data_IF_271740832996
#
_entry.id   IF_271740832996
#
_cell.length_a   1.000
_cell.length_b   1.000
_cell.length_c   1.000
_cell.angle_alpha   90.00
_cell.angle_beta   90.00
_cell.angle_gamma   90.00
#
_symmetry.space_group_name_H-M   'P 1'
#
loop_
_entity.id
_entity.type
_entity.pdbx_description
1 polymer ?
#
# COMPACT_ATOMS: atom_id res chain seq x y z
N UNK A 1 12.26 51.13 22.62
CA UNK A 1 10.93 50.05 22.10
C UNK A 1 10.87 49.11 22.59
N UNK A 2 9.08 49.03 23.10
CA UNK A 2 9.24 47.73 24.53
C UNK A 2 9.72 46.24 23.95
N UNK A 3 10.42 45.53 24.90
CA UNK A 3 10.17 44.35 25.53
C UNK A 3 9.00 43.59 24.59
N UNK A 4 9.42 42.38 24.35
CA UNK A 4 8.61 41.03 25.20
C UNK A 4 9.96 40.16 24.95
N UNK A 5 10.92 39.51 26.27
CA UNK A 5 11.07 38.35 26.48
C UNK A 5 9.77 37.81 26.86
N UNK A 6 9.31 36.82 26.10
CA UNK A 6 7.99 35.72 27.02
C UNK A 6 8.68 34.44 27.79
N UNK A 7 8.43 34.84 29.32
CA UNK A 7 8.97 33.60 30.12
C UNK A 7 8.17 32.34 30.10
N UNK A 8 8.76 31.22 30.21
CA UNK A 8 8.35 29.83 30.03
C UNK A 8 7.50 29.94 31.27
N UNK A 9 6.47 29.89 31.94
CA UNK A 9 5.33 29.70 32.37
C UNK A 9 5.00 28.06 32.82
N UNK A 10 6.18 27.86 33.30
CA UNK A 10 5.67 26.12 34.07
C UNK A 10 4.39 25.93 34.68
N UNK A 11 3.53 25.40 34.22
CA UNK A 11 2.32 25.01 34.38
C UNK A 11 2.28 23.62 35.58
N UNK A 12 2.19 24.22 36.46
CA UNK A 12 2.41 22.41 37.65
C UNK A 12 1.47 22.11 37.21
N UNK A 13 1.30 20.38 37.23
CA UNK A 13 0.20 19.39 37.79
C UNK A 13 -0.56 20.11 39.08
N UNK A 14 -1.26 20.54 38.73
CA UNK A 14 -2.56 20.58 39.94
C UNK A 14 -3.06 19.09 39.54
N UNK A 15 -3.40 18.63 40.23
CA UNK A 15 -3.86 17.19 40.59
C UNK A 15 -5.41 17.05 40.97
N UNK A 16 -6.25 17.67 39.44
CA UNK A 16 -7.82 17.36 39.87
C UNK A 16 -8.04 15.65 39.67
N UNK A 17 -8.10 14.96 40.91
CA UNK A 17 -9.57 14.02 40.74
C UNK A 17 -10.32 14.22 41.03
N UNK A 18 -10.91 14.74 39.44
CA UNK A 18 -12.28 14.67 39.49
C UNK A 18 -12.98 13.07 39.04
N UNK A 19 -13.50 12.84 40.21
CA UNK A 19 -14.50 11.58 40.56
C UNK A 19 -15.51 11.43 39.73
N UNK A 20 -15.43 10.77 38.26
CA UNK A 20 -16.08 10.46 37.42
C UNK A 20 -17.40 9.96 37.98
N UNK A 21 -18.50 10.28 37.79
CA UNK A 21 -19.87 9.57 38.18
C UNK A 21 -19.64 8.32 37.42
N UNK A 22 -19.92 7.03 38.50
CA UNK A 22 -20.07 5.53 37.64
C UNK A 22 -20.96 5.37 36.71
N UNK A 23 -21.92 6.56 36.42
CA UNK A 23 -22.79 6.33 35.64
C UNK A 23 -22.49 6.61 33.94
N UNK A 24 -21.36 7.22 34.02
CA UNK A 24 -20.02 7.69 32.54
C UNK A 24 -19.73 6.49 32.19
N UNK A 25 -19.83 4.86 32.55
CA UNK A 25 -19.02 3.88 32.56
C UNK A 25 -19.68 2.96 31.34
N UNK A 26 -20.51 3.68 30.30
CA UNK A 26 -21.53 2.55 29.75
C UNK A 26 -21.86 3.37 28.78
N UNK A 27 -21.33 4.57 28.26
CA UNK A 27 -21.20 5.00 27.09
C UNK A 27 -20.18 3.76 26.08
N UNK A 28 -21.04 2.70 25.80
CA UNK A 28 -20.49 2.03 24.09
C UNK A 28 -20.24 2.64 23.03
N UNK A 29 -19.43 3.02 23.06
CA UNK A 29 -18.97 4.08 22.09
C UNK A 29 -19.01 3.17 20.97
N UNK A 30 -20.20 3.51 20.13
CA UNK A 30 -20.67 2.95 18.83
C UNK A 30 -19.60 3.39 17.96
N UNK A 31 -18.59 3.29 17.29
CA UNK A 31 -17.84 3.91 16.47
C UNK A 31 -18.92 4.71 15.26
N UNK A 32 -18.10 6.05 15.10
CA UNK A 32 -19.06 6.88 14.35
C UNK A 32 -19.26 7.18 13.21
N UNK A 33 -17.83 5.93 12.59
CA UNK A 33 -17.07 5.68 11.48
C UNK A 33 -16.97 4.11 11.42
N UNK A 34 -18.07 3.49 10.20
CA UNK A 34 -18.14 2.26 9.77
C UNK A 34 -16.65 2.01 8.68
N UNK A 35 -16.05 2.72 8.38
CA UNK A 35 -14.54 2.67 7.88
C UNK A 35 -13.53 3.79 8.91
N UNK A 36 -12.43 2.50 9.21
CA UNK A 36 -11.18 2.98 10.03
C UNK A 36 -10.10 2.74 9.45
N UNK A 37 -9.10 3.52 8.56
CA UNK A 37 -8.61 2.53 7.89
C UNK A 37 -6.93 3.40 8.25
N UNK A 38 -5.96 2.50 9.17
CA UNK A 38 -4.96 2.85 9.38
C UNK A 38 -4.38 2.82 7.50
N UNK A 39 -3.18 3.48 7.40
CA UNK A 39 -2.39 3.82 5.82
C UNK A 39 -0.87 3.25 6.21
N UNK A 40 -0.38 2.18 5.20
CA UNK A 40 0.85 1.50 5.59
C UNK A 40 1.34 1.06 3.87
N UNK A 41 3.14 1.74 4.01
CA UNK A 41 3.92 1.23 3.01
C UNK A 41 4.19 -0.34 3.38
N UNK A 42 3.81 -0.92 2.05
CA UNK A 42 4.52 -2.25 1.29
C UNK A 42 5.91 -1.56 0.87
N UNK A 43 6.98 -1.50 1.47
CA UNK A 43 8.21 -0.99 1.35
C UNK A 43 8.74 -2.44 -0.12
N UNK A 44 9.12 -2.19 -0.53
CA UNK A 44 9.95 -3.02 -1.77
C UNK A 44 11.53 -3.28 -1.00
N UNK A 45 11.96 -4.23 -0.09
CA UNK A 45 13.49 -4.57 0.40
C UNK A 45 14.12 -4.43 -0.95
N UNK A 46 13.91 -5.55 -2.21
CA UNK A 46 14.94 -5.14 -2.75
C UNK A 46 15.40 -4.04 -3.38
N UNK A 47 14.93 -3.12 -3.61
CA UNK A 47 14.95 -1.75 -4.22
C UNK A 47 15.37 -1.32 -3.03
N UNK A 48 15.11 -1.21 -1.53
CA UNK A 48 15.93 -0.47 -0.86
C UNK A 48 16.99 -0.65 -0.47
N UNK A 49 17.26 -2.08 -0.42
CA UNK A 49 18.80 -2.43 -0.11
C UNK A 49 19.71 -2.28 -1.64
N UNK A 50 19.19 -2.39 -2.65
CA UNK A 50 20.16 -1.75 -3.75
C UNK A 50 20.52 -0.38 -3.58
N UNK A 51 20.03 0.57 -2.97
CA UNK A 51 19.74 1.94 -2.13
C UNK A 51 20.70 2.42 -0.94
N UNK A 52 20.97 1.07 -0.37
CA UNK A 52 21.77 1.37 0.97
C UNK A 52 20.85 1.63 1.81
N UNK A 53 19.55 1.51 1.66
CA UNK A 53 18.60 1.78 2.99
C UNK A 53 18.69 0.76 3.48
N UNK A 54 19.72 -0.10 4.45
CA UNK A 54 19.34 -1.45 5.02
C UNK A 54 19.00 -1.33 6.32
N UNK A 55 18.23 0.24 7.11
CA UNK A 55 17.29 -0.21 8.37
C UNK A 55 15.80 -0.17 7.54
N UNK A 56 15.30 0.08 6.54
CA UNK A 56 14.01 0.49 6.18
C UNK A 56 13.67 -1.49 5.71
N UNK A 57 14.84 -2.00 5.01
CA UNK A 57 14.71 -3.49 4.61
C UNK A 57 14.85 -4.25 6.09
N UNK A 58 16.02 -3.76 6.92
CA UNK A 58 15.64 -4.65 8.33
C UNK A 58 14.29 -4.72 9.01
N UNK A 59 14.04 -3.50 9.26
CA UNK A 59 12.05 -2.79 9.23
C UNK A 59 11.13 -3.92 9.00
N UNK A 60 11.12 -3.78 7.52
CA UNK A 60 10.31 -4.34 6.85
C UNK A 60 10.29 -5.98 7.04
N UNK A 61 11.39 -6.54 7.36
CA UNK A 61 11.09 -7.99 7.63
C UNK A 61 10.84 -8.44 8.77
N UNK A 62 10.75 -7.30 9.74
CA UNK A 62 10.56 -7.57 11.67
C UNK A 62 9.60 -7.22 11.74
N UNK A 63 8.93 -9.13 11.81
CA UNK A 63 7.47 -9.59 12.23
C UNK A 63 6.69 -8.72 13.59
N UNK A 64 8.37 -9.17 14.63
CA UNK A 64 7.49 -8.15 15.86
C UNK A 64 6.94 -6.49 15.66
N UNK A 65 8.23 -6.03 14.80
CA UNK A 65 7.77 -4.78 14.89
C UNK A 65 6.05 -4.68 13.75
N UNK A 66 5.96 -5.88 13.12
CA UNK A 66 4.70 -5.46 12.57
C UNK A 66 3.72 -5.95 13.06
N UNK A 67 3.98 -6.87 14.46
CA UNK A 67 2.63 -7.28 15.10
C UNK A 67 2.17 -6.26 15.91
N UNK A 68 3.29 -5.44 16.73
CA UNK A 68 3.19 -3.99 17.55
C UNK A 68 2.89 -3.01 16.91
N UNK A 69 2.88 -2.87 15.56
CA UNK A 69 2.31 -1.63 15.15
C UNK A 69 0.39 -2.35 14.84
N UNK A 70 0.49 -3.35 14.44
CA UNK A 70 -0.88 -4.02 14.11
C UNK A 70 -2.01 -3.89 15.39
N UNK A 71 -1.22 -4.69 16.05
CA UNK A 71 -1.76 -4.41 17.70
C UNK A 71 -2.25 -2.78 18.25
N UNK A 72 -0.94 -2.35 17.84
CA UNK A 72 -1.51 -1.19 18.34
C UNK A 72 -2.74 -0.25 17.45
N UNK A 73 -2.55 -0.62 15.57
CA UNK A 73 -3.77 0.33 15.61
C UNK A 73 -5.13 -0.21 15.72
N UNK A 74 -5.33 -1.74 15.95
CA UNK A 74 -6.42 -2.44 16.47
C UNK A 74 -6.67 -1.68 17.96
N UNK A 75 -6.00 -1.29 18.98
CA UNK A 75 -5.99 -0.69 19.86
C UNK A 75 -6.35 0.77 20.36
N UNK A 76 -6.37 1.69 18.76
CA UNK A 76 -7.06 2.56 18.17
C UNK A 76 -8.05 2.73 17.60
N UNK A 77 -8.44 1.14 17.74
CA UNK A 77 -10.21 0.95 16.81
C UNK A 77 -10.20 0.84 15.29
N UNK A 78 -9.18 0.82 14.85
CA UNK A 78 -8.93 0.65 13.31
C UNK A 78 -9.35 -0.89 12.74
N UNK A 79 -10.31 -0.95 11.53
CA UNK A 79 -10.41 -1.79 11.49
C UNK A 79 -10.51 -2.19 9.79
N UNK A 80 -9.03 -1.66 9.70
CA UNK A 80 -8.68 -1.51 7.96
C UNK A 80 -8.08 -1.08 7.94
N UNK A 81 -6.68 -1.44 6.69
CA UNK A 81 -5.34 -1.12 6.36
C UNK A 81 -5.47 -0.72 5.16
N UNK A 82 -4.56 -0.02 4.56
CA UNK A 82 -4.73 0.41 3.13
C UNK A 82 -3.04 0.40 2.98
N UNK A 83 -2.43 -0.37 2.42
CA UNK A 83 -1.41 -0.78 1.85
C UNK A 83 -1.08 -0.32 0.33
N UNK A 84 0.08 0.58 0.48
CA UNK A 84 0.71 0.81 -0.98
C UNK A 84 2.26 0.34 -1.42
N UNK A 85 2.24 0.24 -2.56
CA UNK A 85 3.93 0.10 -2.72
C UNK A 85 4.91 1.41 -2.33
N UNK A 86 6.03 1.17 -2.13
CA UNK A 86 6.72 1.97 -1.68
C UNK A 86 8.50 1.46 -2.60
N UNK A 87 9.11 2.55 -3.14
CA UNK A 87 8.89 3.46 -4.04
C UNK A 87 7.88 3.44 -5.13
N UNK A 88 6.83 3.90 -4.74
CA UNK A 88 5.54 4.51 -5.99
C UNK A 88 6.12 4.43 -7.22
N UNK A 89 7.19 5.67 -7.27
CA UNK A 89 7.42 5.81 -8.60
C UNK A 89 8.38 4.76 -9.60
N UNK A 90 8.62 3.92 -8.48
CA UNK A 90 9.85 2.65 -9.18
C UNK A 90 9.00 1.52 -9.26
N UNK A 91 8.64 1.25 -8.20
CA UNK A 91 7.69 -0.21 -8.15
C UNK A 91 6.29 -0.08 -8.07
N UNK A 92 5.38 -1.13 -8.30
CA UNK A 92 4.08 -1.41 -7.94
C UNK A 92 3.94 -2.60 -7.45
N UNK A 93 2.57 -3.42 -7.30
CA UNK A 93 2.13 -4.50 -6.51
C UNK A 93 2.08 -5.47 -7.98
N UNK A 94 2.56 -5.77 -9.24
CA UNK A 94 2.50 -6.71 -9.46
C UNK A 94 4.12 -7.37 -10.11
N UNK A 95 5.28 -6.18 -9.69
CA UNK A 95 6.60 -6.58 -9.51
C UNK A 95 7.00 -6.97 -8.00
N UNK A 96 6.13 -7.24 -7.41
CA UNK A 96 6.52 -7.52 -5.67
C UNK A 96 5.91 -8.90 -5.37
N UNK A 97 4.16 -8.42 -5.53
CA UNK A 97 3.52 -9.46 -4.59
C UNK A 97 3.06 -10.52 -5.78
N UNK A 98 3.36 -10.72 -6.56
CA UNK A 98 2.89 -11.73 -7.82
C UNK A 98 4.25 -12.58 -8.48
N UNK A 99 4.13 -13.69 -8.85
CA UNK A 99 4.80 -14.62 -9.25
C UNK A 99 5.19 -14.31 -10.74
N UNK A 100 3.80 -13.65 -11.48
CA UNK A 100 3.86 -13.58 -13.05
C UNK A 100 3.86 -14.96 -13.62
N UNK A 101 2.97 -15.91 -13.28
CA UNK A 101 2.86 -17.32 -14.08
C UNK A 101 2.64 -17.32 -15.31
N UNK A 102 1.50 -15.97 -15.32
CA UNK A 102 0.78 -16.70 -17.47
C UNK A 102 1.67 -15.22 -18.18
N UNK A 103 2.32 -14.46 -17.00
CA UNK A 103 3.75 -13.54 -18.33
C UNK A 103 4.90 -13.17 -17.55
N UNK A 104 5.71 -14.72 -17.99
CA UNK A 104 7.03 -14.89 -17.56
C UNK A 104 8.03 -13.62 -17.51
N UNK A 105 8.26 -13.12 -18.71
CA UNK A 105 8.58 -11.83 -18.98
C UNK A 105 8.24 -10.85 -18.34
N UNK A 106 7.48 -10.89 -17.30
CA UNK A 106 7.22 -9.84 -16.33
C UNK A 106 7.68 -9.89 -14.94
N UNK A 107 8.18 -10.69 -14.50
CA UNK A 107 9.32 -11.06 -13.22
C UNK A 107 10.20 -10.22 -13.42
N UNK A 108 10.36 -9.67 -12.17
CA UNK A 108 11.25 -8.20 -11.82
C UNK A 108 11.92 -9.47 -10.25
N UNK A 109 11.55 -9.90 -9.89
CA UNK A 109 12.63 -10.53 -9.21
C UNK A 109 12.42 -12.34 -9.21
N UNK A 110 13.67 -12.64 -8.58
CA UNK A 110 14.03 -14.00 -8.99
C UNK A 110 12.83 -14.89 -8.10
N UNK A 111 12.93 -16.00 -8.14
CA UNK A 111 11.77 -17.05 -7.46
C UNK A 111 11.76 -16.63 -6.05
N UNK A 112 13.19 -17.28 -5.03
CA UNK A 112 13.54 -17.02 -4.25
C UNK A 112 12.55 -15.71 -3.32
N UNK A 113 13.45 -14.74 -4.35
CA UNK A 113 12.71 -13.06 -3.67
C UNK A 113 11.20 -13.46 -3.53
N UNK A 114 10.77 -13.75 -4.52
CA UNK A 114 9.63 -13.68 -4.60
C UNK A 114 8.77 -14.64 -3.76
N UNK A 115 8.64 -15.84 -3.52
CA UNK A 115 8.40 -16.60 -2.22
C UNK A 115 8.45 -15.60 -0.64
N UNK A 116 10.08 -15.63 -0.57
CA UNK A 116 9.94 -14.59 0.56
C UNK A 116 9.05 -13.74 0.69
N UNK A 117 8.76 -12.33 -0.90
CA UNK A 117 8.11 -11.69 -0.51
C UNK A 117 6.58 -11.98 -0.44
N UNK A 118 6.19 -12.93 -0.90
CA UNK A 118 4.32 -13.60 -0.74
C UNK A 118 4.32 -14.13 0.68
N UNK A 119 5.38 -15.29 1.20
CA UNK A 119 4.73 -15.63 2.61
C UNK A 119 4.91 -14.63 3.75
N UNK A 120 5.70 -13.50 3.85
CA UNK A 120 5.94 -12.08 4.48
C UNK A 120 5.03 -11.77 4.34
N UNK A 121 4.31 -10.88 3.09
CA UNK A 121 3.35 -10.70 3.02
C UNK A 121 1.03 -11.35 3.37
N UNK A 122 1.83 -12.52 3.19
CA UNK A 122 0.39 -13.24 3.60
C UNK A 122 0.47 -13.56 5.12
N UNK A 123 1.78 -13.56 5.90
CA UNK A 123 1.55 -13.53 7.05
C UNK A 123 0.82 -12.09 7.73
N UNK A 124 1.36 -10.70 7.19
CA UNK A 124 0.79 -9.58 7.23
C UNK A 124 -0.41 -9.35 7.65
N UNK A 125 -1.21 -10.17 6.16
CA UNK A 125 -2.49 -10.12 5.65
C UNK A 125 -3.52 -10.93 6.68
N UNK A 126 -2.74 -12.54 7.09
CA UNK A 126 -3.69 -13.08 8.36
C UNK A 126 -3.49 -12.46 9.27
N UNK A 127 -2.13 -12.16 9.88
CA UNK A 127 -2.22 -11.09 11.09
C UNK A 127 -3.21 -9.89 11.42
N UNK A 128 -3.26 -9.20 10.58
CA UNK A 128 -4.13 -7.64 10.35
C UNK A 128 -5.59 -8.55 10.62
N UNK A 129 -6.02 -9.85 10.04
CA UNK A 129 -7.26 -10.54 10.29
C UNK A 129 -7.81 -10.77 11.33
N UNK A 130 -6.71 -11.51 11.72
CA UNK A 130 -6.80 -11.77 13.30
C UNK A 130 -6.64 -11.18 14.24
N UNK A 131 -6.61 -9.52 13.81
CA UNK A 131 -6.85 -8.39 14.65
C UNK A 131 -8.20 -7.70 14.48
N UNK A 132 -9.11 -8.45 13.74
CA UNK A 132 -9.91 -8.17 13.06
C UNK A 132 -10.30 -6.84 11.83
N UNK A 133 -9.39 -6.44 11.45
CA UNK A 133 -8.58 -5.17 10.20
C UNK A 133 -8.80 -5.99 9.12
N UNK A 134 -9.64 -5.40 8.25
CA UNK A 134 -9.62 -5.64 6.47
C UNK A 134 -8.42 -5.03 5.81
N UNK A 135 -8.01 -5.94 4.73
CA UNK A 135 -6.61 -5.86 4.21
C UNK A 135 -6.82 -5.25 2.68
N UNK A 136 -6.75 -3.77 2.63
CA UNK A 136 -7.16 -2.67 1.64
C UNK A 136 -5.59 -2.78 0.79
N UNK A 137 -5.13 -3.55 -0.80
CA UNK A 137 -4.38 -2.81 -1.98
C UNK A 137 -4.58 -2.13 -2.63
N UNK A 138 -3.65 -0.66 -2.54
CA UNK A 138 -3.54 0.22 -3.47
C UNK A 138 -3.06 -0.10 -5.24
N UNK A 139 -3.71 0.32 -5.57
CA UNK A 139 -3.17 -0.19 -7.43
C UNK A 139 -3.32 0.90 -8.29
N UNK A 140 -2.63 1.39 -9.01
CA UNK A 140 -1.98 2.10 -10.05
C UNK A 140 -2.99 1.08 -11.09
N UNK A 141 -4.00 1.86 -12.26
CA UNK A 141 -4.11 1.07 -13.19
C UNK A 141 -4.21 2.28 -14.57
N UNK A 142 -3.83 2.04 -15.72
CA UNK A 142 -3.27 0.82 -16.22
C UNK A 142 -1.41 0.66 -15.63
N UNK A 143 -0.67 -0.48 -15.03
CA UNK A 143 0.23 -0.35 -14.90
C UNK A 143 0.84 -1.80 -15.23
N UNK A 144 2.29 -2.52 -15.68
CA UNK A 144 2.67 -3.20 -16.14
C UNK A 144 3.86 -2.96 -15.21
N UNK A 145 5.00 -4.55 -15.31
CA UNK A 145 5.84 -4.32 -14.45
C UNK A 145 7.05 -3.94 -15.45
N UNK A 146 8.34 -2.84 -14.84
CA UNK A 146 9.02 -2.82 -15.90
C UNK A 146 9.95 -3.49 -16.63
N UNK A 147 10.20 -4.58 -16.51
CA UNK A 147 10.34 -5.94 -17.59
C UNK A 147 9.38 -6.15 -18.54
N UNK A 148 8.36 -6.20 -18.11
CA UNK A 148 6.97 -6.38 -19.26
C UNK A 148 6.98 -5.04 -20.44
N UNK A 149 7.42 -3.89 -20.04
CA UNK A 149 7.55 -2.84 -20.76
C UNK A 149 8.68 -2.74 -21.39
N UNK A 150 9.60 -3.34 -21.00
CA UNK A 150 10.97 -3.61 -22.24
C UNK A 150 10.42 -4.70 -22.60
N UNK A 151 10.12 -5.88 -22.65
CA UNK A 151 10.01 -6.98 -23.16
C UNK A 151 8.79 -6.67 -24.82
N UNK A 152 8.01 -5.30 -24.22
CA UNK A 152 6.88 -5.29 -25.30
C UNK A 152 6.63 -4.08 -25.98
N UNK A 153 7.82 -3.66 -25.72
CA UNK A 153 8.86 -2.23 -26.26
C UNK A 153 7.66 -0.89 -26.47
N UNK A 154 7.40 -1.44 -25.16
CA UNK A 154 6.60 0.21 -24.32
C UNK A 154 7.59 0.88 -23.37
N UNK A 155 8.79 0.53 -23.42
CA UNK A 155 10.05 1.16 -22.93
C UNK A 155 10.07 2.88 -23.42
N UNK A 156 9.78 3.38 -24.07
CA UNK A 156 10.16 4.39 -24.60
C UNK A 156 9.14 5.46 -24.81
N UNK A 157 9.26 6.45 -25.17
CA UNK A 157 8.29 7.48 -25.04
C UNK A 157 7.25 7.53 -26.28
N UNK A 158 5.81 7.57 -25.66
CA UNK A 158 4.74 7.07 -26.57
C UNK A 158 4.38 8.62 -26.87
N UNK A 159 3.71 9.19 -28.02
CA UNK A 159 2.67 9.78 -28.24
C UNK A 159 1.48 9.93 -27.64
N UNK A 160 1.04 11.05 -26.63
CA UNK A 160 -0.47 10.68 -26.11
C UNK A 160 -1.25 10.47 -27.18
N UNK A 161 -2.15 9.36 -26.65
CA UNK A 161 -3.63 9.32 -27.23
C UNK A 161 -4.70 8.56 -26.65
N UNK A 162 -5.99 8.16 -27.06
CA UNK A 162 -6.78 7.86 -26.43
C UNK A 162 -6.42 6.29 -25.95
N UNK A 163 -5.20 5.46 -26.18
CA UNK A 163 -4.88 4.63 -25.69
C UNK A 163 -3.42 4.86 -25.32
N UNK A 164 -2.61 5.37 -24.91
CA UNK A 164 -1.62 6.24 -24.29
C UNK A 164 -1.58 7.23 -23.49
N UNK A 165 -1.98 7.08 -22.08
CA UNK A 165 -1.71 8.19 -20.90
C UNK A 165 -0.43 9.36 -21.02
N UNK A 166 -0.92 10.48 -20.67
CA UNK A 166 -0.07 11.68 -20.75
C UNK A 166 1.27 10.78 -19.61
N UNK A 167 0.45 9.99 -18.63
CA UNK A 167 1.56 9.59 -17.48
C UNK A 167 2.97 8.76 -18.07
N UNK A 168 2.42 8.17 -19.27
CA UNK A 168 3.38 7.05 -19.59
C UNK A 168 4.96 7.99 -19.82
N UNK A 169 4.67 9.31 -19.95
CA UNK A 169 5.83 9.96 -20.40
C UNK A 169 6.65 11.05 -19.45
N UNK A 170 5.75 10.91 -18.16
CA UNK A 170 6.16 11.83 -17.10
C UNK A 170 7.55 11.25 -16.40
N UNK A 171 8.81 12.20 -16.85
CA UNK A 171 9.96 11.69 -16.04
C UNK A 171 9.87 11.79 -14.71
N UNK A 172 10.79 11.38 -14.18
CA UNK A 172 10.97 11.02 -12.32
C UNK A 172 9.49 10.79 -11.96
N UNK A 173 8.30 10.57 -12.32
CA UNK A 173 7.18 10.35 -11.76
C UNK A 173 6.39 9.32 -11.64
N UNK A 174 6.37 9.29 -13.07
CA UNK A 174 5.63 7.54 -13.43
C UNK A 174 6.70 7.29 -14.51
N UNK A 175 6.29 6.76 -15.82
CA UNK A 175 6.77 6.14 -16.59
C UNK A 175 6.45 5.31 -17.65
N UNK A 176 7.35 4.42 -18.76
CA UNK A 176 7.06 3.66 -19.47
C UNK A 176 6.03 2.30 -19.21
N UNK A 177 5.71 2.08 -17.74
CA UNK A 177 5.27 1.23 -16.89
C UNK A 177 3.71 1.55 -16.56
N UNK A 178 3.24 2.86 -17.05
CA UNK A 178 1.92 3.62 -17.11
C UNK A 178 1.00 3.52 -18.46
N UNK A 179 0.04 3.39 -17.94
CA UNK A 179 -0.71 4.79 -18.97
C UNK A 179 -1.49 3.54 -20.55
N UNK A 180 -0.38 2.51 -20.90
CA UNK A 180 -0.81 2.30 -22.12
C UNK A 180 -2.09 1.31 -22.08
N UNK A 181 -2.83 1.30 -23.16
CA UNK A 181 -4.03 0.53 -23.19
C UNK A 181 -4.10 -0.22 -24.29
N UNK A 182 -4.26 -1.47 -24.48
CA UNK A 182 -4.06 -1.97 -25.35
C UNK A 182 -4.72 -3.82 -24.62
N UNK A 183 -5.19 -4.54 -25.73
CA UNK A 183 -5.14 -6.54 -25.39
C UNK A 183 -4.36 -7.04 -24.79
N UNK A 184 -3.47 -6.30 -24.81
CA UNK A 184 -1.88 -7.32 -24.22
C UNK A 184 -1.75 -6.68 -22.79
N UNK A 185 -1.76 -5.54 -22.37
CA UNK A 185 -2.04 -4.82 -21.23
C UNK A 185 -3.07 -5.18 -20.21
N UNK A 186 -4.67 -5.23 -21.26
CA UNK A 186 -5.12 -5.34 -20.13
C UNK A 186 -5.51 -7.17 -20.25
N UNK A 187 -4.77 -8.13 -21.22
CA UNK A 187 -4.84 -9.64 -20.96
C UNK A 187 -3.70 -9.74 -19.34
N UNK A 188 -2.49 -8.98 -19.55
CA UNK A 188 -1.52 -8.84 -18.06
C UNK A 188 -2.63 -8.58 -17.30
N UNK A 189 -2.97 -7.01 -17.29
CA UNK A 189 -3.65 -6.53 -15.82
C UNK A 189 -4.75 -7.79 -15.46
N UNK A 190 -5.42 -8.99 -15.84
CA UNK A 190 -6.22 -9.40 -15.79
C UNK A 190 -5.80 -10.75 -15.10
N UNK A 191 -4.79 -11.36 -15.73
CA UNK A 191 -3.80 -12.26 -15.33
C UNK A 191 -3.00 -11.78 -13.63
N UNK A 192 -2.31 -10.56 -13.80
CA UNK A 192 -1.94 -10.37 -12.72
C UNK A 192 -2.75 -10.31 -11.44
N UNK A 193 -4.00 -9.83 -11.65
CA UNK A 193 -5.24 -9.56 -10.92
C UNK A 193 -5.37 -10.69 -10.13
N UNK A 194 -6.11 -11.72 -11.21
CA UNK A 194 -6.18 -13.13 -11.05
C UNK A 194 -5.26 -14.02 -9.90
N UNK A 195 -3.86 -14.14 -10.29
CA UNK A 195 -2.69 -14.74 -9.90
C UNK A 195 -2.81 -13.85 -8.02
N UNK A 196 -2.81 -11.92 -7.98
CA UNK A 196 -2.56 -11.57 -6.73
C UNK A 196 -3.71 -12.16 -6.05
N UNK A 197 -5.22 -12.54 -6.06
CA UNK A 197 -6.42 -13.23 -5.39
C UNK A 197 -6.12 -14.38 -5.29
N UNK A 198 -5.87 -15.47 -6.53
CA UNK A 198 -5.41 -16.68 -5.71
C UNK A 198 -4.01 -16.87 -4.53
N UNK A 199 -3.14 -15.45 -4.99
CA UNK A 199 -2.30 -16.08 -3.64
C UNK A 199 -2.35 -15.80 -2.66
N UNK A 200 -3.26 -14.26 -2.14
CA UNK A 200 -3.81 -14.10 -0.82
C UNK A 200 -4.97 -14.03 0.01
N UNK A 201 -5.98 -14.77 0.19
CA UNK A 201 -7.02 -15.37 0.27
C UNK A 201 -7.67 -14.24 1.28
N UNK A 202 -6.07 -13.43 2.38
CA UNK A 202 -6.56 -12.82 3.12
C UNK A 202 -6.90 -11.22 2.68
N UNK A 203 -6.56 -10.93 1.63
CA UNK A 203 -6.51 -9.90 0.87
C UNK A 203 -8.13 -9.31 -0.02
N UNK A 204 -9.02 -8.63 1.42
CA UNK A 204 -10.06 -8.01 0.88
C UNK A 204 -10.56 -7.30 -0.45
N UNK A 205 -9.60 -6.56 -0.82
CA UNK A 205 -9.82 -5.50 -1.81
C UNK A 205 -8.65 -4.96 -2.18
N UNK A 206 -8.42 -4.47 -3.65
CA UNK A 206 -7.70 -3.93 -4.41
C UNK A 206 -8.48 -2.63 -5.01
N UNK A 207 -7.81 -1.90 -4.23
CA UNK A 207 -8.52 -0.22 -4.70
C UNK A 207 -7.45 0.38 -5.62
N UNK A 208 -8.67 1.15 -6.09
CA UNK A 208 -7.67 1.57 -7.67
C UNK A 208 -7.92 2.96 -7.08
N UNK A 209 -7.22 3.55 -7.56
CA UNK A 209 -7.07 5.50 -7.14
C UNK A 209 -7.84 5.81 -8.93
N UNK A 210 -9.12 6.75 -9.19
CA UNK A 210 -9.50 7.23 -9.91
C UNK A 210 -8.76 9.02 -10.02
N UNK A 211 -8.25 9.27 -10.70
CA UNK A 211 -8.12 10.80 -11.40
C UNK A 211 -8.46 11.19 -12.27
N UNK A 212 -9.83 12.37 -11.43
CA UNK A 212 -10.79 13.04 -12.10
C UNK A 212 -11.85 12.55 -13.00
N UNK A 213 -13.17 12.58 -12.70
CA UNK A 213 -14.40 12.21 -13.75
C UNK A 213 -15.19 11.14 -13.62
N UNK A 214 -14.39 9.99 -13.29
CA UNK A 214 -14.91 8.34 -12.99
C UNK A 214 -15.14 7.70 -12.40
N UNK A 215 -16.25 7.08 -11.31
CA UNK A 215 -16.84 6.74 -10.21
C UNK A 215 -15.50 5.54 -9.68
N UNK A 216 -15.55 5.79 -8.43
CA UNK A 216 -15.17 5.01 -7.64
C UNK A 216 -16.38 3.67 -7.98
N UNK A 217 -15.91 2.30 -9.08
CA UNK A 217 -15.90 1.27 -9.36
C UNK A 217 -15.54 0.44 -8.55
N UNK A 218 -15.98 -0.64 -7.55
CA UNK A 218 -15.50 -1.68 -6.62
C UNK A 218 -15.19 -2.88 -7.87
N UNK A 219 -13.93 -3.16 -7.76
CA UNK A 219 -13.55 -4.10 -8.94
C UNK A 219 -13.77 -5.00 -7.84
N UNK A 220 -14.39 -6.34 -7.91
CA UNK A 220 -14.76 -7.40 -8.01
C UNK A 220 -14.49 -7.95 -6.49
N UNK A 221 -15.17 -8.44 -6.41
CA UNK A 221 -14.98 -9.78 -5.07
C UNK A 221 -15.67 -10.99 -6.04
#
# INVERSE_FOLDING_TARGET
MASIVNPIKSYSQTNYSVKMPEEASTILQTPVLEHRIAIEQVKNPYWHEKHGQNNEVRIFWDRDIWDRNLREWASYGYNGIFYYVEPWQETQWPDLLIRSEEFPEAKCLTQAQSEQMIEHMKWIFKRSHELGMKNYLFTYQIVTTPAFARAHGMNKDMPESDTVDWRHNMKNAMGAQYGVRNELTRAYTEAAIAELFQIYDELDVAIRRFYRGYRVQECLQ
#
